data_IF_799082793798
#
_entry.id   IF_799082793798
#
_cell.length_a   1.000
_cell.length_b   1.000
_cell.length_c   1.000
_cell.angle_alpha   90.00
_cell.angle_beta   90.00
_cell.angle_gamma   90.00
#
_symmetry.space_group_name_H-M   'P 1'
#
loop_
_entity.id
_entity.type
_entity.pdbx_description
1 polymer ?
#
# COMPACT_ATOMS: atom_id res chain seq x y z
N UNK A 1 -8.70 -15.75 -8.48
CA UNK A 1 -7.90 -15.41 -9.47
C UNK A 1 -6.29 -16.18 -8.93
N UNK A 2 -5.81 -16.61 -10.41
CA UNK A 2 -4.25 -17.51 -9.87
C UNK A 2 -3.20 -16.29 -9.90
N UNK A 3 -2.37 -16.15 -9.23
CA UNK A 3 -1.40 -14.92 -9.27
C UNK A 3 -0.31 -15.60 -10.70
N UNK A 4 -0.08 -16.35 -11.25
CA UNK A 4 0.48 -16.70 -12.74
C UNK A 4 -0.38 -16.23 -14.06
N UNK A 5 -1.69 -15.76 -13.79
CA UNK A 5 -2.35 -14.90 -14.75
C UNK A 5 -2.53 -13.96 -14.24
N UNK A 6 -2.32 -13.14 -13.34
CA UNK A 6 -2.09 -11.36 -13.16
C UNK A 6 -1.63 -10.21 -13.71
N UNK A 7 -2.11 -9.63 -13.65
CA UNK A 7 -0.91 -8.28 -14.57
C UNK A 7 -1.52 -7.01 -13.28
N UNK A 8 -0.32 -7.13 -12.56
CA UNK A 8 -0.81 -6.01 -11.41
C UNK A 8 -0.08 -4.82 -11.33
N UNK A 9 -0.60 -3.42 -11.05
CA UNK A 9 0.00 -2.62 -10.73
C UNK A 9 0.52 -2.52 -8.99
N UNK A 10 1.53 -1.99 -9.14
CA UNK A 10 2.12 -1.64 -7.40
C UNK A 10 2.39 -0.86 -7.02
N UNK A 11 2.29 0.05 -6.51
CA UNK A 11 2.54 1.95 -5.71
C UNK A 11 3.30 1.94 -4.63
N UNK A 12 4.50 2.68 -4.92
CA UNK A 12 5.37 2.39 -3.63
C UNK A 12 6.54 1.38 -4.10
N UNK A 13 6.05 0.66 -5.19
CA UNK A 13 7.19 -0.59 -5.48
C UNK A 13 8.26 -0.72 -4.99
N UNK A 14 9.39 0.23 -4.97
CA UNK A 14 11.48 -0.02 -4.93
C UNK A 14 11.25 0.24 -3.85
N UNK A 15 10.98 0.21 -2.87
CA UNK A 15 11.20 0.05 -1.03
C UNK A 15 10.22 -1.06 -0.32
N UNK A 16 10.75 -1.49 0.84
CA UNK A 16 10.07 -2.53 1.49
C UNK A 16 8.85 -3.10 1.36
N UNK A 17 7.94 -3.17 1.68
CA UNK A 17 6.61 -4.10 1.33
C UNK A 17 6.38 -4.13 -0.02
N UNK A 18 6.12 -2.51 -0.72
CA UNK A 18 6.23 -2.62 -2.38
C UNK A 18 6.94 -3.58 -2.90
N UNK A 19 8.23 -3.00 -2.54
CA UNK A 19 9.16 -4.04 -3.22
C UNK A 19 9.17 -5.33 -3.11
N UNK A 20 8.94 -5.78 -2.09
CA UNK A 20 8.77 -7.70 -1.74
C UNK A 20 7.23 -7.99 -2.22
N UNK A 21 5.63 -7.05 -2.66
CA UNK A 21 4.98 -7.41 -3.37
C UNK A 21 5.45 -7.62 -4.59
N UNK A 22 6.35 -6.77 -5.44
CA UNK A 22 6.75 -6.59 -6.85
C UNK A 22 7.26 -7.81 -6.88
N UNK A 23 8.30 -8.07 -6.05
CA UNK A 23 9.25 -9.87 -6.28
C UNK A 23 8.31 -10.58 -6.51
N UNK A 24 7.80 -10.66 -4.71
CA UNK A 24 6.97 -11.82 -4.79
C UNK A 24 5.98 -12.42 -5.63
N UNK A 25 4.84 -11.24 -6.65
CA UNK A 25 3.90 -11.54 -7.29
C UNK A 25 5.06 -12.30 -8.46
N UNK A 26 6.05 -11.60 -9.25
CA UNK A 26 6.46 -11.75 -10.38
C UNK A 26 7.14 -13.28 -10.19
N UNK A 27 7.88 -13.58 -8.75
CA UNK A 27 8.43 -14.71 -8.39
C UNK A 27 7.23 -15.88 -8.56
N UNK A 28 5.87 -15.78 -8.73
CA UNK A 28 4.48 -16.48 -8.27
C UNK A 28 4.13 -16.53 -10.09
N UNK A 29 4.93 -16.01 -10.83
CA UNK A 29 4.24 -15.45 -12.53
C UNK A 29 3.81 -14.32 -12.50
N UNK A 30 3.33 -13.47 -12.02
CA UNK A 30 2.17 -12.64 -12.55
C UNK A 30 3.33 -11.73 -12.97
N UNK A 31 2.60 -10.64 -13.79
CA UNK A 31 3.25 -9.71 -14.84
C UNK A 31 3.10 -8.51 -14.19
N UNK A 32 4.24 -7.49 -13.39
CA UNK A 32 4.03 -6.66 -12.14
C UNK A 32 4.59 -5.41 -13.58
N UNK A 33 3.27 -4.03 -13.15
CA UNK A 33 3.81 -2.88 -13.40
C UNK A 33 3.97 -2.45 -11.91
N UNK A 34 5.40 -1.64 -11.68
CA UNK A 34 5.48 -0.75 -10.07
C UNK A 34 5.33 0.90 -10.80
N UNK A 35 5.02 1.48 -9.26
CA UNK A 35 5.93 2.95 -9.18
C UNK A 35 6.29 3.37 -8.17
N UNK A 36 7.43 4.30 -8.28
CA UNK A 36 8.01 4.78 -7.29
C UNK A 36 8.68 6.45 -7.56
N UNK A 37 9.04 7.26 -7.10
CA UNK A 37 9.84 8.28 -7.24
C UNK A 37 11.40 8.42 -7.61
N UNK A 38 12.07 7.32 -6.94
CA UNK A 38 13.33 6.96 -7.42
C UNK A 38 14.11 6.11 -8.66
N UNK A 39 14.34 6.77 -10.07
CA UNK A 39 14.67 6.17 -10.54
C UNK A 39 15.50 4.49 -10.78
N UNK A 40 16.99 5.57 -9.16
CA UNK A 40 17.31 4.30 -8.91
C UNK A 40 16.98 3.41 -8.42
N UNK A 41 16.39 2.82 -7.45
CA UNK A 41 15.66 2.25 -6.63
C UNK A 41 14.50 1.45 -7.51
N UNK A 42 13.89 2.01 -8.48
CA UNK A 42 13.21 1.65 -9.41
C UNK A 42 13.90 0.59 -10.73
N UNK A 43 15.19 1.29 -10.75
CA UNK A 43 16.10 0.47 -11.64
C UNK A 43 16.62 -0.42 -11.12
N UNK A 44 17.04 -0.33 -9.79
CA UNK A 44 17.14 -2.03 -9.24
C UNK A 44 16.61 -2.82 -8.62
N UNK A 45 15.31 -2.64 -8.27
CA UNK A 45 14.24 -3.58 -8.32
C UNK A 45 13.78 -4.38 -10.02
N UNK A 46 14.03 -3.00 -10.80
CA UNK A 46 14.09 -4.14 -12.56
C UNK A 46 15.00 -5.08 -12.36
N UNK A 47 16.23 -4.82 -11.92
CA UNK A 47 17.09 -5.66 -12.40
C UNK A 47 17.36 -6.56 -11.48
N UNK A 48 16.59 -6.57 -10.32
CA UNK A 48 16.49 -7.97 -9.31
C UNK A 48 15.53 -9.01 -9.85
N UNK A 49 14.41 -8.25 -10.40
CA UNK A 49 13.76 -9.33 -10.87
C UNK A 49 13.97 -9.93 -12.84
N UNK A 50 14.76 -9.70 -12.71
CA UNK A 50 15.28 -9.83 -14.84
C UNK A 50 15.20 -11.15 -14.71
N UNK A 51 15.33 -12.41 -13.30
CA UNK A 51 15.30 -13.67 -13.94
C UNK A 51 13.97 -14.20 -13.09
N UNK A 52 13.41 -13.16 -12.28
CA UNK A 52 11.55 -14.17 -12.98
C UNK A 52 11.06 -14.32 -13.27
N UNK A 53 9.93 -14.80 -13.23
CA UNK A 53 8.74 -15.86 -14.12
C UNK A 53 8.28 -14.62 -14.47
N UNK A 54 7.69 -13.78 -14.12
CA UNK A 54 6.77 -12.67 -14.18
C UNK A 54 7.76 -11.56 -14.67
N UNK A 55 7.20 -10.82 -15.74
CA UNK A 55 7.78 -9.85 -16.34
C UNK A 55 7.43 -8.52 -15.64
N UNK A 56 8.27 -8.18 -15.04
CA UNK A 56 8.38 -6.44 -14.27
C UNK A 56 8.79 -5.38 -14.57
N UNK A 57 8.37 -3.97 -14.88
CA UNK A 57 8.14 -2.90 -15.78
C UNK A 57 8.34 -1.48 -14.17
N UNK A 58 8.95 -1.11 -13.80
CA UNK A 58 8.90 0.27 -13.16
C UNK A 58 8.90 1.81 -14.08
N UNK A 59 7.87 2.49 -13.27
CA UNK A 59 7.51 3.86 -13.74
C UNK A 59 7.78 4.74 -12.77
N UNK A 60 8.57 6.05 -13.03
CA UNK A 60 8.47 6.89 -12.07
C UNK A 60 7.38 7.72 -12.45
N UNK A 61 6.01 7.91 -10.75
CA UNK A 61 5.36 8.95 -10.47
C UNK A 61 4.97 8.78 -9.22
N UNK A 62 4.36 9.89 -8.98
CA UNK A 62 3.52 10.74 -8.14
C UNK A 62 2.39 10.38 -7.81
N UNK A 63 1.54 9.24 -6.80
CA UNK A 63 0.47 9.02 -6.46
C UNK A 63 -0.52 10.02 -6.18
N UNK A 64 0.25 11.21 -5.70
CA UNK A 64 -0.45 12.36 -5.00
C UNK A 64 -0.83 13.31 -6.51
N UNK A 65 -0.67 13.14 -7.55
CA UNK A 65 -0.66 14.07 -9.06
C UNK A 65 -1.53 13.39 -9.89
N UNK A 66 -2.91 13.68 -9.87
CA UNK A 66 -3.82 13.08 -11.09
C UNK A 66 -3.29 12.61 -12.61
N UNK A 67 -2.70 13.83 -12.71
CA UNK A 67 -2.15 13.63 -14.17
C UNK A 67 -1.27 12.96 -14.49
N UNK A 68 -0.12 12.07 -13.09
CA UNK A 68 0.85 11.41 -13.28
C UNK A 68 0.37 9.89 -13.06
N UNK A 69 -1.14 9.66 -11.67
CA UNK A 69 -1.45 8.90 -11.94
C UNK A 69 -2.28 8.34 -12.87
N UNK A 70 -2.66 9.18 -14.17
CA UNK A 70 -3.67 8.61 -15.22
C UNK A 70 -2.82 7.91 -16.61
N UNK A 71 -1.24 9.17 -16.36
CA UNK A 71 -0.49 8.28 -17.37
C UNK A 71 0.17 7.00 -17.02
N UNK A 72 0.41 6.93 -15.33
CA UNK A 72 0.66 5.56 -14.93
C UNK A 72 0.22 4.23 -15.27
N UNK A 73 -1.04 4.31 -15.10
CA UNK A 73 -2.19 3.08 -15.25
C UNK A 73 -2.53 2.79 -16.96
N UNK A 74 -2.02 4.04 -17.70
CA UNK A 74 -2.02 4.01 -19.11
C UNK A 74 -1.09 3.06 -19.55
N UNK A 75 0.05 3.61 -19.09
CA UNK A 75 1.69 2.86 -19.45
C UNK A 75 1.75 1.70 -19.01
N UNK A 76 1.30 1.66 -17.38
CA UNK A 76 0.99 0.20 -16.89
C UNK A 76 0.55 -0.94 -17.60
N UNK A 77 -0.59 -0.50 -17.97
CA UNK A 77 -1.31 -1.34 -19.05
C UNK A 77 -1.28 -1.61 -20.27
N UNK A 78 -0.38 -0.40 -20.98
CA UNK A 78 0.18 -0.75 -21.97
C UNK A 78 1.33 -1.76 -21.98
N UNK A 79 2.59 -1.54 -20.93
CA UNK A 79 3.59 -2.50 -20.67
C UNK A 79 3.21 -4.10 -20.72
N UNK A 80 2.30 -4.04 -20.00
CA UNK A 80 1.55 -5.73 -19.25
C UNK A 80 0.73 -5.86 -20.59
N UNK A 81 0.40 -5.22 -21.25
CA UNK A 81 -1.10 -5.93 -21.89
C UNK A 81 -2.45 -5.72 -21.44
N UNK A 82 -2.58 -4.87 -20.42
CA UNK A 82 -3.57 -5.02 -19.66
C UNK A 82 -3.38 -4.52 -18.26
N UNK A 83 -4.73 -4.77 -17.24
CA UNK A 83 -4.31 -4.42 -15.79
C UNK A 83 -5.73 -5.44 -15.05
N UNK A 84 -4.93 -6.43 -14.27
CA UNK A 84 -6.54 -7.19 -13.31
C UNK A 84 -6.21 -7.29 -12.00
N UNK A 85 -5.14 -6.76 -11.73
CA UNK A 85 -4.80 -6.18 -10.29
C UNK A 85 -3.84 -4.98 -9.79
N UNK A 86 -4.40 -4.33 -8.73
CA UNK A 86 -3.99 -3.11 -7.79
C UNK A 86 -3.85 -3.37 -6.89
N UNK A 87 -2.37 -2.98 -6.17
CA UNK A 87 -2.04 -3.08 -5.05
C UNK A 87 -1.15 -1.32 -4.43
N UNK A 88 -2.25 -0.80 -3.60
CA UNK A 88 -2.31 1.05 -3.16
C UNK A 88 -1.26 0.81 -2.17
N UNK A 89 0.09 0.62 -2.50
CA UNK A 89 1.00 0.89 -1.16
C UNK A 89 1.65 1.70 -1.05
N UNK A 90 1.63 2.91 -1.51
CA UNK A 90 2.79 3.73 -1.45
C UNK A 90 2.02 4.50 -0.78
N UNK A 91 2.48 5.07 0.39
CA UNK A 91 2.85 5.74 1.61
C UNK A 91 3.77 6.24 2.42
N UNK A 92 3.51 7.72 3.02
CA UNK A 92 4.17 8.36 3.92
C UNK A 92 3.79 8.43 5.14
N UNK A 93 4.92 9.19 6.03
CA UNK A 93 4.48 9.29 7.35
C UNK A 93 5.05 11.02 7.77
N UNK A 94 3.94 11.32 8.44
CA UNK A 94 4.58 12.97 9.01
C UNK A 94 3.88 12.90 9.98
N UNK A 95 5.00 12.48 11.46
CA UNK A 95 3.99 11.67 12.62
C UNK A 95 4.60 13.59 13.15
N UNK A 96 3.26 14.29 14.27
CA UNK A 96 3.90 15.34 15.46
C UNK A 96 2.57 14.54 16.09
N UNK A 97 2.85 15.45 17.44
CA UNK A 97 1.24 15.41 18.15
C UNK A 97 0.15 16.56 17.87
N UNK A 98 -1.08 16.24 18.03
CA UNK A 98 -1.84 17.42 17.18
C UNK A 98 -2.08 19.19 18.17
N UNK A 99 -1.42 18.95 19.58
CA UNK A 99 -0.25 19.97 20.05
C UNK A 99 0.59 19.71 20.63
N UNK A 100 1.55 20.15 21.13
CA UNK A 100 2.73 20.04 22.44
C UNK A 100 3.25 21.51 22.76
N UNK A 101 3.30 21.29 24.24
CA UNK A 101 3.89 22.42 24.77
C UNK A 101 5.41 22.10 25.15
N UNK A 102 5.95 22.88 25.03
CA UNK A 102 7.25 23.28 25.07
C UNK A 102 7.55 23.42 26.52
N UNK A 103 8.52 22.51 27.15
CA UNK A 103 8.44 22.57 28.49
C UNK A 103 9.58 23.54 28.93
N UNK A 104 10.63 24.33 28.29
CA UNK A 104 11.39 25.48 28.33
C UNK A 104 10.62 26.65 28.28
N UNK A 105 10.13 26.70 26.91
CA UNK A 105 9.44 28.30 26.93
C UNK A 105 8.39 27.99 26.76
N UNK A 106 7.36 27.31 27.39
CA UNK A 106 5.91 27.63 27.35
C UNK A 106 4.84 27.44 25.88
N UNK A 107 5.68 27.92 25.08
CA UNK A 107 5.18 27.60 23.92
C UNK A 107 4.44 26.55 23.07
N UNK A 108 3.06 26.69 22.66
CA UNK A 108 2.21 25.59 22.19
C UNK A 108 2.83 25.48 20.61
N UNK A 109 3.23 24.36 20.79
CA UNK A 109 3.59 23.86 18.95
C UNK A 109 2.21 23.21 18.72
N UNK A 110 1.40 23.32 17.34
CA UNK A 110 0.74 22.32 16.81
C UNK A 110 1.15 21.25 15.47
N UNK A 111 1.04 20.39 15.39
CA UNK A 111 0.76 20.00 13.72
C UNK A 111 0.33 20.49 12.86
N UNK A 112 1.12 20.97 11.91
CA UNK A 112 1.06 21.55 11.02
C UNK A 112 0.16 21.50 9.95
N UNK A 113 -0.74 22.03 8.99
CA UNK A 113 -1.73 21.76 7.63
C UNK A 113 -0.77 20.94 6.58
N UNK A 114 0.57 21.48 6.01
CA UNK A 114 1.17 20.82 5.60
C UNK A 114 1.39 19.73 5.74
N UNK A 115 2.04 19.29 6.82
CA UNK A 115 2.08 17.81 7.35
C UNK A 115 1.22 16.96 7.01
N UNK A 116 -0.31 17.48 7.69
CA UNK A 116 -1.47 16.84 7.43
C UNK A 116 -1.66 16.88 5.89
N UNK A 117 -1.84 17.41 5.39
CA UNK A 117 -2.63 17.31 3.68
C UNK A 117 -1.31 16.64 2.83
N UNK A 118 0.02 16.54 3.34
CA UNK A 118 1.49 15.58 2.84
C UNK A 118 0.58 14.47 3.03
N UNK A 119 0.42 13.66 3.78
CA UNK A 119 -0.15 12.35 4.54
C UNK A 119 -1.29 11.88 3.57
N UNK A 120 -2.11 13.09 3.47
CA UNK A 120 -3.87 13.00 2.86
C UNK A 120 -3.38 12.55 1.63
N UNK A 121 -2.84 13.81 1.03
CA UNK A 121 -2.74 13.55 -0.32
C UNK A 121 -1.80 11.98 -1.03
N UNK A 122 -1.10 11.50 -0.41
CA UNK A 122 -0.58 10.11 -0.67
C UNK A 122 -1.08 9.50 -0.25
N UNK A 123 -1.55 8.82 0.86
CA UNK A 123 -2.13 8.13 2.06
C UNK A 123 -3.38 7.40 1.82
N UNK A 124 -4.46 8.78 0.85
CA UNK A 124 -5.51 9.02 0.86
C UNK A 124 -6.43 9.11 -0.67
N UNK A 125 -5.89 10.49 -0.91
CA UNK A 125 -5.86 11.01 -2.29
C UNK A 125 -5.22 9.88 -3.27
N UNK A 126 -4.21 9.66 -3.28
CA UNK A 126 -3.24 8.65 -3.91
C UNK A 126 -4.02 7.34 -4.19
N UNK A 127 -4.35 6.71 -3.13
CA UNK A 127 -5.27 5.56 -3.26
C UNK A 127 -6.55 5.65 -4.22
N UNK A 128 -7.19 6.62 -3.90
CA UNK A 128 -8.31 7.12 -4.36
C UNK A 128 -8.15 7.19 -6.41
N UNK A 129 -7.18 7.94 -6.11
CA UNK A 129 -6.59 8.53 -7.69
C UNK A 129 -6.42 7.04 -8.01
N UNK A 130 -5.98 6.07 -8.16
CA UNK A 130 -5.11 5.04 -8.53
C UNK A 130 -6.05 4.18 -8.49
N UNK A 131 -7.17 3.81 -7.45
CA UNK A 131 -8.53 2.74 -7.55
C UNK A 131 -8.87 3.39 -8.97
N UNK A 132 -9.93 5.21 -8.48
CA UNK A 132 -10.92 4.85 -9.87
C UNK A 132 -9.93 4.75 -11.01
N UNK A 133 -8.61 4.76 -11.28
CA UNK A 133 -8.14 4.73 -12.96
C UNK A 133 -7.79 3.20 -13.36
N UNK A 134 -7.77 2.18 -12.28
CA UNK A 134 -7.49 1.11 -12.40
C UNK A 134 -9.14 0.95 -12.59
N UNK A 135 -10.21 0.91 -11.67
CA UNK A 135 -11.55 0.57 -12.01
C UNK A 135 -11.90 0.89 -13.69
N UNK A 136 -11.37 2.15 -14.17
CA UNK A 136 -12.06 2.75 -15.14
C UNK A 136 -11.58 2.18 -16.62
N UNK A 137 -9.90 1.43 -16.36
CA UNK A 137 -9.45 0.36 -17.55
C UNK A 137 -10.53 -0.65 -17.38
N UNK A 138 -10.20 -1.26 -16.20
CA UNK A 138 -11.36 -2.74 -15.91
C UNK A 138 -12.43 -2.55 -17.03
N UNK A 139 -13.42 -1.69 -16.64
CA UNK A 139 -14.78 -1.30 -17.33
C UNK A 139 -14.49 -0.95 -18.55
N UNK A 140 -13.81 -0.06 -19.28
CA UNK A 140 -13.60 0.01 -20.71
C UNK A 140 -12.68 -1.62 -21.47
N UNK A 141 -12.04 -2.11 -21.10
CA UNK A 141 -11.84 -3.14 -21.07
C UNK A 141 -12.19 -4.09 -21.20
N UNK A 142 -13.36 -4.29 -20.36
CA UNK A 142 -13.87 -5.20 -19.92
C UNK A 142 -13.55 -6.52 -19.27
N UNK A 143 -12.10 -5.79 -18.51
CA UNK A 143 -11.45 -6.86 -17.81
C UNK A 143 -12.02 -7.34 -16.72
N UNK A 144 -12.25 -8.35 -16.55
CA UNK A 144 -13.27 -9.34 -15.35
C UNK A 144 -12.57 -10.77 -15.46
N UNK A 145 -12.26 -11.42 -14.07
CA UNK A 145 -12.51 -10.59 -12.90
C UNK A 145 -10.89 -9.58 -12.53
N UNK A 146 -11.03 -8.47 -11.63
CA UNK A 146 -9.98 -8.01 -10.96
C UNK A 146 -10.43 -7.69 -9.68
N UNK A 147 -9.24 -7.22 -9.07
CA UNK A 147 -9.02 -6.90 -7.68
C UNK A 147 -8.36 -6.06 -7.61
N UNK A 148 -8.87 -4.63 -6.89
CA UNK A 148 -7.85 -3.51 -5.77
C UNK A 148 -7.57 -3.81 -4.36
N UNK A 149 -6.22 -4.02 -3.85
CA UNK A 149 -5.69 -3.81 -2.34
C UNK A 149 -5.40 -2.89 -2.41
N UNK A 150 -6.28 -2.07 -0.60
CA UNK A 150 -5.12 -1.15 -0.12
C UNK A 150 -4.26 -1.80 0.86
N UNK A 151 -3.23 -1.04 1.18
CA UNK A 151 -2.54 -1.40 2.39
C UNK A 151 -2.81 -0.54 3.65
N UNK A 152 -3.49 -0.40 4.68
CA UNK A 152 -4.10 0.50 5.85
C UNK A 152 -3.27 0.29 6.77
N UNK A 153 -3.69 0.04 7.93
CA UNK A 153 -2.58 -0.34 9.18
C UNK A 153 -3.34 -0.47 10.28
N UNK A 154 -2.89 -1.01 11.73
CA UNK A 154 -3.50 -0.87 12.69
C UNK A 154 -3.57 0.57 13.01
N UNK A 155 -2.64 1.37 12.58
CA UNK A 155 -3.27 2.72 13.36
C UNK A 155 -3.97 3.79 12.67
N UNK A 156 -4.96 2.45 11.83
CA UNK A 156 -6.70 2.90 11.20
C UNK A 156 -7.35 3.01 12.67
N UNK A 157 -6.91 2.33 14.08
CA UNK A 157 -7.93 2.60 15.16
C UNK A 157 -7.72 3.67 16.44
N UNK A 158 -6.38 4.12 15.57
CA UNK A 158 -5.97 5.55 16.27
C UNK A 158 -4.35 5.18 16.80
N UNK A 159 -3.30 6.16 16.51
CA UNK A 159 -1.79 5.79 16.93
C UNK A 159 -1.32 7.29 17.53
N UNK A 160 -0.99 7.32 18.86
CA UNK A 160 -0.34 8.78 19.46
C UNK A 160 0.05 9.36 18.32
N UNK A 161 -0.06 10.74 18.33
CA UNK A 161 1.11 11.52 16.90
C UNK A 161 0.88 10.94 15.40
N UNK A 162 -0.39 10.29 15.33
CA UNK A 162 -0.62 9.86 13.86
C UNK A 162 -1.87 10.54 13.29
N UNK A 163 -2.35 11.66 13.76
CA UNK A 163 -3.26 12.15 13.37
C UNK A 163 -4.15 11.89 11.95
N UNK A 164 -2.73 12.59 11.15
CA UNK A 164 -3.06 12.29 9.65
C UNK A 164 -3.30 10.96 8.83
N UNK A 165 -2.28 10.45 9.68
CA UNK A 165 -1.75 8.91 9.27
C UNK A 165 -3.20 8.24 9.42
N UNK A 166 -3.26 8.22 10.81
CA UNK A 166 -4.61 7.04 11.16
C UNK A 166 -5.95 7.33 10.35
N UNK A 167 -6.19 8.79 10.08
CA UNK A 167 -7.39 9.00 9.64
C UNK A 167 -7.12 9.01 8.22
N UNK A 168 -6.24 9.07 7.40
CA UNK A 168 -6.15 8.14 5.93
C UNK A 168 -6.12 6.49 5.99
N UNK A 169 -5.54 5.97 6.95
CA UNK A 169 -6.03 4.22 6.83
C UNK A 169 -7.11 3.79 7.49
N UNK A 170 -7.59 4.95 8.32
CA UNK A 170 -9.04 4.49 8.61
C UNK A 170 -10.11 4.68 7.46
N UNK A 171 -9.93 5.56 6.58
CA UNK A 171 -10.76 5.88 5.41
C UNK A 171 -10.46 4.69 4.13
N UNK A 172 -9.29 4.33 4.25
CA UNK A 172 -9.10 2.87 3.76
C UNK A 172 -9.74 2.12 3.65
N UNK A 173 -10.23 1.79 4.95
CA UNK A 173 -10.96 0.46 5.58
C UNK A 173 -12.68 0.75 4.98
N UNK A 174 -13.15 2.26 5.24
CA UNK A 174 -14.20 2.69 5.00
C UNK A 174 -14.47 2.48 3.15
N UNK A 175 -13.24 2.97 2.49
CA UNK A 175 -13.70 3.22 0.92
C UNK A 175 -13.33 1.84 0.12
N UNK A 176 -12.41 1.15 1.26
CA UNK A 176 -12.69 -0.11 0.95
C UNK A 176 -14.04 -1.35 0.20
N UNK A 177 -15.00 -0.61 1.42
CA UNK A 177 -16.43 -1.39 1.80
C UNK A 177 -17.16 -0.74 0.78
N UNK A 178 -17.02 0.46 0.11
CA UNK A 178 -18.13 1.13 -0.69
C UNK A 178 -17.79 0.51 -1.79
N UNK A 179 -16.40 0.43 -2.36
CA UNK A 179 -16.11 0.59 -3.73
C UNK A 179 -16.62 -1.05 -3.94
N UNK A 180 -16.70 -1.84 -2.95
CA UNK A 180 -16.57 -3.49 -3.47
C UNK A 180 -18.42 -3.37 -3.69
N UNK A 181 -19.18 -2.99 -2.70
CA UNK A 181 -20.38 -2.36 -3.25
C UNK A 181 -21.04 -1.44 -4.71
N UNK A 182 -19.88 -0.59 -5.26
CA UNK A 182 -20.22 0.08 -6.66
C UNK A 182 -19.51 -0.88 -7.42
N UNK A 183 -18.28 -1.55 -7.41
CA UNK A 183 -17.55 -1.78 -8.30
C UNK A 183 -17.91 -3.63 -8.66
N UNK A 184 -18.56 -4.04 -7.91
CA UNK A 184 -19.27 -5.54 -8.02
C UNK A 184 -19.91 -5.96 -9.18
N UNK A 185 -20.59 -5.28 -9.60
CA UNK A 185 -21.45 -5.40 -11.03
C UNK A 185 -20.44 -5.24 -12.37
N UNK A 186 -19.07 -5.24 -11.67
CA UNK A 186 -17.96 -4.85 -13.00
C UNK A 186 -17.21 -6.18 -12.38
N UNK A 187 -17.63 -7.03 -12.27
CA UNK A 187 -16.59 -7.73 -11.86
C UNK A 187 -14.91 -7.54 -10.84
N UNK A 188 -15.30 -6.16 -10.22
CA UNK A 188 -13.95 -5.81 -9.64
C UNK A 188 -14.28 -6.22 -7.98
N UNK A 189 -13.13 -6.78 -7.45
CA UNK A 189 -13.48 -6.97 -6.01
C UNK A 189 -12.40 -6.16 -5.16
N UNK A 190 -12.57 -5.66 -4.50
CA UNK A 190 -11.38 -4.82 -3.03
C UNK A 190 -11.25 -5.24 -2.24
N UNK A 191 -10.24 -5.60 -1.63
CA UNK A 191 -9.77 -5.85 0.04
C UNK A 191 -8.87 -4.84 0.44
N UNK A 192 -8.78 -4.89 1.82
CA UNK A 192 -7.38 -3.84 2.52
C UNK A 192 -6.71 -5.35 3.32
N UNK A 193 -5.58 -4.86 3.33
CA UNK A 193 -4.62 -5.24 4.30
C UNK A 193 -4.23 -4.00 5.54
N UNK A 194 -4.19 -4.41 6.83
CA UNK A 194 -3.96 -3.89 8.49
C UNK A 194 -2.62 -4.16 8.33
N UNK A 195 -1.41 -3.81 8.23
CA UNK A 195 -0.23 -4.22 8.56
C UNK A 195 0.08 -3.66 10.24
N UNK A 196 0.49 -4.69 11.53
CA UNK A 196 1.21 -4.12 12.09
C UNK A 196 2.71 -3.49 12.12
N UNK A 197 3.74 -3.93 12.78
CA UNK A 197 4.67 -2.97 13.10
C UNK A 197 5.74 -4.29 12.05
N UNK A 198 5.84 -3.97 10.73
CA UNK A 198 6.27 -4.68 9.85
C UNK A 198 7.73 -4.40 9.40
N UNK A 199 8.98 -5.12 9.24
CA UNK A 199 10.35 -4.52 8.90
C UNK A 199 10.34 -4.44 7.33
N UNK A 200 10.74 -3.05 7.67
CA UNK A 200 11.25 -2.07 6.83
C UNK A 200 12.82 -1.46 6.79
N UNK A 201 13.27 -0.91 5.82
CA UNK A 201 14.67 -0.54 6.00
C UNK A 201 14.66 0.43 7.29
N UNK A 202 13.69 1.38 7.18
CA UNK A 202 13.93 2.28 8.26
C UNK A 202 14.14 2.12 9.79
N UNK A 203 13.25 0.53 9.97
CA UNK A 203 13.77 -0.10 11.49
C UNK A 203 14.97 -0.95 11.78
N UNK A 204 15.66 -1.21 10.24
CA UNK A 204 17.24 -1.52 10.28
C UNK A 204 17.90 -0.36 11.06
N UNK A 205 17.61 0.56 11.03
CA UNK A 205 18.43 2.10 11.27
C UNK A 205 18.61 2.07 12.97
N UNK A 206 17.35 1.70 13.88
CA UNK A 206 16.96 1.52 15.08
C UNK A 206 18.01 1.14 15.82
N UNK A 207 17.46 1.54 17.20
CA UNK A 207 18.37 0.94 18.27
C UNK A 207 17.78 0.03 18.47
N UNK A 208 18.71 -1.15 18.67
CA UNK A 208 17.98 -2.34 19.67
C UNK A 208 16.71 -2.23 20.61
N UNK A 209 17.27 -1.59 21.80
CA UNK A 209 16.41 -1.22 22.86
C UNK A 209 15.00 -0.64 22.46
N UNK A 210 15.06 -0.06 21.08
CA UNK A 210 14.02 0.92 20.97
C UNK A 210 13.09 -0.71 20.03
N UNK A 211 13.47 -1.07 19.30
CA UNK A 211 13.12 -2.70 18.78
C UNK A 211 12.51 -3.21 19.59
N UNK A 212 13.08 -3.50 21.20
CA UNK A 212 12.13 -3.93 22.16
C UNK A 212 11.34 -3.54 22.61
N UNK A 213 11.18 -2.10 22.66
CA UNK A 213 10.00 -1.03 23.05
C UNK A 213 8.78 -1.14 22.22
N UNK A 214 8.99 -1.53 20.78
CA UNK A 214 8.13 -1.53 19.94
C UNK A 214 7.49 -3.28 19.26
N UNK A 215 8.42 -4.10 19.88
CA UNK A 215 7.62 -5.46 20.16
C UNK A 215 6.95 -5.68 21.52
N UNK A 216 7.11 -5.31 22.66
CA UNK A 216 6.58 -5.35 23.92
C UNK A 216 4.90 -5.67 24.01
N UNK A 217 4.17 -4.28 22.71
CA UNK A 217 2.62 -4.52 23.16
C UNK A 217 2.42 -5.86 21.91
N UNK A 218 3.47 -6.28 21.05
CA UNK A 218 2.94 -7.06 20.31
C UNK A 218 3.06 -8.78 20.79
N UNK A 219 1.27 -9.22 20.84
CA UNK A 219 1.40 -10.62 21.81
C UNK A 219 2.60 -11.96 21.02
N UNK A 220 2.81 -12.06 19.43
CA UNK A 220 3.98 -12.65 19.27
C UNK A 220 5.19 -12.42 19.29
N UNK A 221 5.43 -11.33 20.24
CA UNK A 221 6.91 -10.75 20.83
C UNK A 221 7.76 -10.63 19.43
N UNK A 222 7.72 -10.55 18.39
CA UNK A 222 8.20 -9.83 17.05
C UNK A 222 7.60 -9.24 15.93
N UNK A 223 8.39 -8.30 15.65
CA UNK A 223 7.91 -7.58 14.05
C UNK A 223 7.39 -8.50 12.73
N UNK A 224 6.37 -8.12 12.62
CA UNK A 224 6.20 -9.01 11.25
C UNK A 224 6.97 -9.10 9.90
N UNK A 225 7.50 -9.82 9.16
CA UNK A 225 7.96 -9.48 8.52
C UNK A 225 7.18 -9.01 6.73
N UNK A 226 7.95 -8.89 5.65
CA UNK A 226 6.95 -8.25 4.69
C UNK A 226 6.56 -9.49 3.34
N UNK A 227 7.19 -10.58 3.81
CA UNK A 227 7.07 -11.76 3.18
C UNK A 227 5.47 -12.10 3.59
N UNK A 228 5.05 -12.19 5.11
CA UNK A 228 3.73 -12.36 6.07
C UNK A 228 2.70 -11.22 5.51
N UNK A 229 2.78 -10.14 5.14
CA UNK A 229 1.93 -9.24 4.41
C UNK A 229 1.50 -9.52 2.78
N UNK A 230 2.67 -10.42 1.92
CA UNK A 230 2.40 -11.02 0.75
C UNK A 230 1.63 -12.37 0.91
N UNK A 231 1.75 -12.55 2.33
CA UNK A 231 0.10 -14.05 2.09
C UNK A 231 -0.60 -13.34 2.62
N UNK A 232 -0.79 -12.34 3.13
CA UNK A 232 -2.61 -11.51 3.12
C UNK A 232 -2.87 -11.58 1.37
N UNK A 233 -2.13 -10.52 0.58
CA UNK A 233 -2.32 -10.04 -0.28
C UNK A 233 -2.59 -11.26 -1.20
N UNK A 234 -1.84 -12.21 -1.63
CA UNK A 234 -2.26 -13.48 -2.20
C UNK A 234 -3.32 -14.13 -1.97
N UNK A 235 -3.66 -14.19 -0.56
CA UNK A 235 -5.18 -14.45 0.18
C UNK A 235 -6.37 -13.96 -0.68
N UNK A 236 -5.61 -12.43 -0.38
CA UNK A 236 -7.25 -11.23 -1.20
C UNK A 236 -6.92 -12.03 -2.42
N UNK A 237 -6.27 -11.72 -3.38
CA UNK A 237 -6.19 -12.03 -4.82
C UNK A 237 -7.00 -13.33 -4.66
N UNK A 238 -6.32 -14.69 -4.62
CA UNK A 238 -6.66 -15.78 -5.06
C UNK A 238 -8.34 -16.15 -4.06
N UNK A 239 -9.02 -15.53 -3.31
CA UNK A 239 -9.82 -15.53 -2.70
C UNK A 239 -10.86 -15.16 -3.35
N UNK A 240 -11.76 -15.93 -4.30
CA UNK A 240 -12.51 -14.67 -5.41
C UNK A 240 -13.83 -14.50 -4.32
N UNK A 241 -13.95 -15.22 -3.38
CA UNK A 241 -15.42 -15.21 -2.72
C UNK A 241 -15.08 -13.98 -1.70
N UNK A 242 -14.14 -13.09 -1.48
CA UNK A 242 -13.27 -12.26 -0.62
C UNK A 242 -13.17 -10.87 -1.33
N UNK A 243 -14.30 -10.27 -0.17
CA UNK A 243 -14.87 -8.48 -1.11
C UNK A 243 -14.93 -7.30 -0.12
N UNK A 244 -14.64 -6.44 0.27
CA UNK A 244 -15.11 -5.60 0.98
C UNK A 244 -14.74 -5.42 2.76
N UNK A 245 -13.16 -6.15 2.63
CA UNK A 245 -13.11 -6.71 3.94
C UNK A 245 -11.44 -6.24 4.34
N UNK A 246 -11.29 -6.08 5.11
CA UNK A 246 -9.63 -6.17 5.83
C UNK A 246 -9.41 -7.41 6.22
N UNK A 247 -8.22 -7.70 5.92
CA UNK A 247 -6.86 -8.69 6.29
C UNK A 247 -6.10 -8.02 7.80
N UNK A 248 -6.10 -8.08 9.00
CA UNK A 248 -5.74 -7.68 10.02
C UNK A 248 -4.00 -8.77 9.92
N UNK A 249 -2.90 -8.29 9.77
CA UNK A 249 -1.83 -9.46 10.02
C UNK A 249 -0.93 -8.32 11.14
N UNK A 250 -1.07 -8.66 12.21
CA UNK A 250 -0.17 -7.56 13.57
C UNK A 250 0.42 -8.18 14.37
N UNK A 251 0.37 -9.88 14.70
CA UNK A 251 0.85 -10.27 15.53
C UNK A 251 -0.41 -10.15 17.07
N UNK A 252 -1.63 -9.81 16.20
CA UNK A 252 -2.40 -9.71 17.91
C UNK A 252 -2.32 -8.60 17.96
N UNK A 253 -1.41 -7.79 18.05
CA UNK A 253 -1.41 -5.93 18.53
C UNK A 253 -2.61 -5.74 18.23
N UNK A 254 -2.95 -5.04 19.22
CA UNK A 254 -3.71 -3.67 19.88
C UNK A 254 -3.40 -2.53 20.00
N UNK A 255 -4.00 -1.47 19.22
CA UNK A 255 -3.69 0.02 19.35
C UNK A 255 -4.78 0.44 20.29
#
# INVERSE_FOLDING_TARGET
>A
MKIDSMKVLVTGGASGMGRCFVLSLARDGADVAFCDLSDDAIAAVEAEAASLPGKVKGFKANVAKEDEVVALVKNAAEALGGLNGLVNNAGIIRDGLLIKKNKDTGAVEKLSLAKWQAVIDVNLTGVFLCTREFAAHCVETNTNPACAVAISSISKNGNMGQSNYSAAKAALVSDTKLWALELARYGIRTGAIAPGFTRTPILDGMPAEALEKMKAPIPLKRIGEPEEMYLALKFIFENDFFTGRTVEVDGGQVL
#
